data_IF_261703172700
#
_entry.id   IF_261703172700
#
_cell.length_a   1.000
_cell.length_b   1.000
_cell.length_c   1.000
_cell.angle_alpha   90.00
_cell.angle_beta   90.00
_cell.angle_gamma   90.00
#
_symmetry.space_group_name_H-M   'P 1'
#
loop_
_entity.id
_entity.type
_entity.pdbx_description
1 polymer ?
#
# COMPACT_ATOMS: atom_id res chain seq x y z
N UNK A 1 10.71 25.00 26.73
CA UNK A 1 9.30 25.13 25.98
C UNK A 1 9.87 23.41 25.59
N UNK A 2 10.27 22.27 25.88
CA UNK A 2 10.28 21.14 24.93
C UNK A 2 8.78 21.14 24.24
N UNK A 3 9.19 21.48 23.02
CA UNK A 3 7.52 21.29 22.15
C UNK A 3 8.23 19.70 21.10
N UNK A 4 7.69 18.54 21.91
CA UNK A 4 7.69 17.60 21.34
C UNK A 4 6.64 17.37 20.84
N UNK A 5 6.76 17.86 19.44
CA UNK A 5 5.80 17.36 18.64
C UNK A 5 6.68 15.59 18.13
N UNK A 6 5.72 14.59 18.32
CA UNK A 6 6.10 13.10 18.19
C UNK A 6 7.04 13.50 16.77
N UNK A 7 8.09 12.47 16.57
CA UNK A 7 8.95 12.33 15.61
C UNK A 7 8.00 12.51 14.12
N UNK A 8 6.93 11.42 14.16
CA UNK A 8 5.78 11.30 13.40
C UNK A 8 5.28 12.45 13.01
N UNK A 9 4.82 12.87 13.54
CA UNK A 9 3.83 14.69 13.53
C UNK A 9 5.18 14.91 12.50
N UNK A 10 6.17 15.91 12.67
CA UNK A 10 7.43 15.97 12.36
C UNK A 10 7.48 15.39 10.60
N UNK A 11 7.71 14.53 10.86
CA UNK A 11 7.64 13.56 9.74
C UNK A 11 6.31 13.77 8.45
N UNK A 12 5.35 13.80 9.24
CA UNK A 12 4.03 13.52 8.31
C UNK A 12 3.80 15.43 7.16
N UNK A 13 4.52 15.90 8.48
CA UNK A 13 4.69 17.71 8.10
C UNK A 13 5.47 17.86 7.21
N UNK A 14 6.69 16.97 7.04
CA UNK A 14 7.79 17.34 6.19
C UNK A 14 7.31 16.46 5.27
N UNK A 15 6.27 15.34 5.23
CA UNK A 15 6.34 14.60 4.33
C UNK A 15 5.47 15.60 3.14
N UNK A 16 4.55 16.10 3.51
CA UNK A 16 3.39 16.70 3.17
C UNK A 16 3.79 18.31 2.71
N UNK A 17 4.52 18.96 2.94
CA UNK A 17 5.26 20.07 2.76
C UNK A 17 6.04 20.39 1.72
N UNK A 18 6.67 18.96 1.26
CA UNK A 18 7.67 18.84 0.32
C UNK A 18 6.89 18.30 -0.54
N UNK A 19 5.65 17.26 -0.79
CA UNK A 19 4.87 16.60 -1.77
C UNK A 19 4.03 18.06 -2.60
N UNK A 20 3.84 18.79 -1.56
CA UNK A 20 2.72 20.13 -2.09
C UNK A 20 3.62 21.06 -3.01
N UNK A 21 5.22 20.99 -2.69
CA UNK A 21 5.99 22.07 -3.72
C UNK A 21 6.53 21.64 -4.52
N UNK A 22 7.09 19.65 -4.74
CA UNK A 22 7.38 19.30 -5.28
C UNK A 22 6.78 17.95 -6.14
N UNK A 23 5.59 18.01 -5.64
CA UNK A 23 4.64 16.76 -6.81
C UNK A 23 5.17 15.55 -5.90
N UNK A 24 4.40 14.35 -5.86
CA UNK A 24 4.33 12.89 -5.68
C UNK A 24 5.54 12.18 -5.79
N UNK A 25 6.07 12.50 -7.58
CA UNK A 25 7.17 12.05 -7.79
C UNK A 25 8.52 12.56 -6.98
N UNK A 26 8.50 13.11 -6.08
CA UNK A 26 9.85 13.45 -5.28
C UNK A 26 10.25 12.31 -4.28
N UNK A 27 8.44 11.68 -4.04
CA UNK A 27 8.88 10.54 -3.29
C UNK A 27 8.70 9.51 -3.70
N UNK A 28 7.98 9.56 -4.59
CA UNK A 28 8.01 8.15 -5.24
C UNK A 28 7.94 8.18 -7.16
N UNK A 29 9.58 7.50 -7.22
CA UNK A 29 9.45 8.29 -8.47
C UNK A 29 8.70 7.81 -9.85
N UNK A 30 7.99 6.80 -9.90
CA UNK A 30 6.71 7.03 -10.84
C UNK A 30 5.12 7.19 -9.97
N UNK A 31 5.34 8.31 -9.86
CA UNK A 31 4.46 8.55 -9.05
C UNK A 31 3.95 10.26 -9.76
N UNK A 32 3.35 10.47 -10.39
CA UNK A 32 3.18 12.07 -11.11
C UNK A 32 2.07 12.22 -10.79
N UNK A 33 1.71 12.80 -9.76
CA UNK A 33 0.53 13.74 -9.11
C UNK A 33 1.34 14.73 -8.27
N UNK A 34 -0.23 15.92 -8.51
CA UNK A 34 -0.02 17.50 -7.57
C UNK A 34 -0.60 16.60 -5.87
N UNK A 35 0.13 17.26 -4.76
CA UNK A 35 -0.58 17.20 -4.12
C UNK A 35 -0.91 18.06 -3.10
N UNK A 36 -2.10 18.05 -3.03
CA UNK A 36 -2.86 19.09 -1.75
C UNK A 36 -3.21 18.44 -0.51
N UNK A 37 -3.63 19.19 0.30
CA UNK A 37 -3.80 19.14 1.90
C UNK A 37 -5.56 19.45 1.58
N UNK A 38 -5.94 18.65 3.18
CA UNK A 38 -6.97 18.47 3.51
C UNK A 38 -7.42 18.60 5.15
N UNK A 39 -7.97 19.13 5.91
CA UNK A 39 -7.79 19.00 7.45
C UNK A 39 -8.80 17.93 7.78
N UNK A 40 -8.51 16.78 8.26
CA UNK A 40 -9.60 15.78 9.05
C UNK A 40 -9.03 15.84 10.76
N UNK A 41 -10.12 16.62 11.34
CA UNK A 41 -10.06 16.44 12.91
C UNK A 41 -8.68 17.47 13.33
N UNK A 42 -9.13 18.50 12.87
CA UNK A 42 -7.69 19.74 13.02
C UNK A 42 -6.34 19.18 13.02
N UNK A 43 -6.33 18.00 11.96
CA UNK A 43 -4.99 17.27 11.18
C UNK A 43 -4.61 17.68 9.74
N UNK A 44 -3.83 18.03 9.34
CA UNK A 44 -3.52 17.98 7.50
C UNK A 44 -3.44 16.61 7.39
N UNK A 45 -3.75 16.21 6.11
CA UNK A 45 -4.22 15.05 5.59
C UNK A 45 -3.45 15.64 3.95
N UNK A 46 -2.73 14.63 3.17
CA UNK A 46 -2.66 14.41 1.93
C UNK A 46 -3.57 14.32 0.77
N UNK A 47 -3.61 15.33 -0.37
CA UNK A 47 -4.90 14.96 -1.04
C UNK A 47 -3.71 14.45 -2.62
N UNK A 48 -3.51 13.35 -2.75
CA UNK A 48 -3.13 13.19 -4.17
C UNK A 48 -4.17 13.86 -4.96
N UNK A 49 -3.63 14.58 -6.20
CA UNK A 49 -4.88 14.95 -7.56
C UNK A 49 -3.87 14.19 -8.68
N UNK A 50 -4.57 12.88 -8.95
CA UNK A 50 -4.58 12.49 -9.92
C UNK A 50 -4.57 13.06 -11.42
N UNK A 51 -3.91 12.42 -12.58
CA UNK A 51 -4.14 13.00 -13.45
C UNK A 51 -4.28 11.82 -14.52
N UNK A 52 -3.91 11.86 -15.95
CA UNK A 52 -4.51 10.99 -16.84
C UNK A 52 -3.27 10.08 -16.83
N UNK A 53 -2.89 8.94 -16.13
CA UNK A 53 -1.80 8.45 -16.24
C UNK A 53 -1.01 7.73 -17.24
N UNK A 54 0.30 7.83 -16.74
CA UNK A 54 1.02 7.53 -18.15
C UNK A 54 1.42 5.95 -17.88
N UNK A 55 2.08 4.87 -18.54
CA UNK A 55 2.03 3.62 -18.91
C UNK A 55 2.77 2.92 -17.39
N UNK A 56 3.56 3.64 -17.10
CA UNK A 56 4.37 3.04 -16.10
C UNK A 56 4.20 3.73 -14.63
N UNK A 57 3.35 4.41 -14.66
CA UNK A 57 2.27 5.42 -13.10
C UNK A 57 2.37 4.23 -12.40
N UNK A 58 2.68 4.50 -11.16
CA UNK A 58 2.41 3.53 -10.21
C UNK A 58 0.84 3.28 -9.64
N UNK A 59 0.58 2.02 -8.97
CA UNK A 59 -0.45 1.74 -8.75
C UNK A 59 -1.65 2.31 -7.55
N UNK A 60 0.11 2.98 -6.33
CA UNK A 60 -0.78 4.07 -5.52
C UNK A 60 -1.17 5.03 -5.93
N UNK A 61 -0.92 5.88 -7.34
CA UNK A 61 -1.15 7.30 -7.92
C UNK A 61 -1.79 6.85 -9.67
N UNK A 62 -2.02 5.55 -9.23
CA UNK A 62 -3.02 5.23 -10.89
C UNK A 62 -3.83 4.29 -10.57
N UNK A 63 -5.42 4.60 -10.74
CA UNK A 63 -6.64 3.43 -10.49
C UNK A 63 -6.28 2.73 -11.98
N UNK A 64 -6.22 3.38 -13.02
CA UNK A 64 -5.41 2.52 -14.01
C UNK A 64 -4.67 1.13 -14.33
N UNK A 65 -3.41 1.78 -13.30
CA UNK A 65 -2.36 0.60 -12.89
C UNK A 65 -2.91 -0.76 -12.12
N UNK A 66 -3.57 0.29 -10.85
CA UNK A 66 -4.24 -0.75 -9.90
C UNK A 66 -5.27 -1.61 -10.67
N UNK A 67 -6.70 -1.57 -11.28
CA UNK A 67 -7.44 -2.27 -11.67
C UNK A 67 -7.66 -3.19 -12.76
N UNK A 68 -6.46 -1.99 -13.96
CA UNK A 68 -6.26 -2.71 -15.10
C UNK A 68 -4.72 -3.27 -15.92
N UNK A 69 -3.83 -2.17 -15.22
CA UNK A 69 -2.75 -2.99 -15.88
C UNK A 69 -1.36 -3.98 -14.81
N UNK A 70 -2.02 -3.73 -13.70
CA UNK A 70 -1.04 -4.49 -12.81
C UNK A 70 -2.12 -6.37 -12.33
N UNK A 71 -3.57 -5.84 -12.93
CA UNK A 71 -4.23 -6.79 -13.14
C UNK A 71 -4.16 -7.94 -13.94
N UNK A 72 -3.52 -7.13 -15.10
CA UNK A 72 -3.35 -7.96 -16.61
C UNK A 72 -2.33 -8.43 -16.49
N UNK A 73 -1.31 -7.85 -15.98
CA UNK A 73 0.51 -8.23 -15.91
C UNK A 73 0.63 -9.55 -15.02
N UNK A 74 -0.45 -9.42 -13.66
CA UNK A 74 -0.31 -10.65 -12.82
C UNK A 74 -0.75 -11.81 -13.48
N UNK A 75 -2.10 -11.52 -14.34
CA UNK A 75 -2.61 -12.28 -14.85
C UNK A 75 -1.82 -13.26 -16.06
N UNK A 76 -1.42 -12.41 -17.22
CA UNK A 76 0.19 -12.62 -17.84
C UNK A 76 1.41 -13.94 -17.08
N UNK A 77 1.24 -13.49 -15.92
CA UNK A 77 2.45 -14.45 -15.87
C UNK A 77 2.23 -15.33 -15.09
N UNK A 78 1.07 -15.98 -14.47
CA UNK A 78 0.69 -16.71 -14.20
C UNK A 78 0.26 -17.81 -15.31
N UNK A 79 0.12 -17.56 -16.32
CA UNK A 79 -0.26 -18.66 -17.42
C UNK A 79 1.02 -19.33 -18.59
N UNK A 80 0.77 -20.09 -19.12
CA UNK A 80 1.70 -20.82 -20.14
C UNK A 80 1.86 -19.69 -20.99
N UNK A 81 2.93 -19.89 -21.64
CA UNK A 81 3.46 -18.88 -23.06
C UNK A 81 2.49 -19.00 -24.18
N UNK A 82 1.79 -20.29 -24.75
CA UNK A 82 0.99 -19.88 -25.81
C UNK A 82 -0.16 -19.20 -25.37
N UNK A 83 -0.93 -19.58 -23.81
CA UNK A 83 -1.82 -19.19 -23.42
C UNK A 83 -2.12 -17.34 -23.20
N UNK A 84 -0.54 -17.35 -23.20
CA UNK A 84 -0.18 -15.79 -22.58
C UNK A 84 -0.32 -14.87 -23.82
N UNK A 85 0.55 -15.54 -25.29
CA UNK A 85 0.30 -14.84 -26.70
C UNK A 85 -0.87 -14.59 -26.67
N UNK A 86 -1.78 -15.70 -26.57
CA UNK A 86 -3.51 -15.43 -27.26
C UNK A 86 -4.13 -14.67 -26.19
N UNK A 87 -3.68 -14.46 -25.11
CA UNK A 87 -4.43 -13.20 -23.93
C UNK A 87 -4.15 -12.10 -24.41
N UNK A 88 -2.82 -11.88 -24.56
CA UNK A 88 -1.67 -10.44 -25.19
C UNK A 88 -3.14 -10.03 -26.53
N UNK A 89 -3.28 -10.97 -27.20
CA UNK A 89 -3.76 -10.39 -28.28
C UNK A 89 -5.34 -10.30 -28.31
N UNK A 90 -6.34 -11.51 -27.29
CA UNK A 90 -7.19 -10.79 -27.03
C UNK A 90 -7.66 -9.96 -25.98
N UNK A 91 -6.44 -9.26 -25.05
CA UNK A 91 -6.72 -8.52 -23.57
C UNK A 91 -7.23 -7.17 -24.24
N UNK A 92 -6.99 -6.54 -25.21
CA UNK A 92 -7.52 -5.34 -26.33
C UNK A 92 -9.34 -5.37 -25.83
N UNK A 93 -9.80 -6.95 -26.34
CA UNK A 93 -11.23 -6.81 -26.44
C UNK A 93 -12.08 -6.72 -24.41
N UNK A 94 -10.79 -6.90 -23.81
CA UNK A 94 -11.52 -6.76 -22.16
C UNK A 94 -11.17 -5.59 -21.33
N UNK A 95 -9.89 -5.20 -21.67
CA UNK A 95 -9.11 -3.96 -20.86
C UNK A 95 -9.62 -2.77 -21.75
N UNK A 96 -9.85 -2.44 -23.25
CA UNK A 96 -10.27 -1.96 -23.80
C UNK A 96 -11.54 -1.09 -23.51
N UNK A 97 -12.64 -1.99 -23.20
CA UNK A 97 -13.90 -1.16 -22.98
C UNK A 97 -14.08 -1.14 -21.60
N UNK A 98 -13.12 -1.81 -20.52
CA UNK A 98 -12.77 -1.26 -19.20
C UNK A 98 -12.02 -0.19 -19.19
N UNK A 99 -10.94 -0.17 -19.87
CA UNK A 99 -10.58 1.35 -20.33
C UNK A 99 -10.80 2.55 -20.50
N UNK A 100 -12.07 2.58 -21.58
CA UNK A 100 -12.75 3.35 -21.75
C UNK A 100 -13.91 3.93 -20.68
N UNK A 101 -14.69 2.70 -19.84
CA UNK A 101 -15.32 3.04 -19.20
C UNK A 101 -14.75 3.85 -17.55
N UNK A 102 -13.02 3.13 -17.71
CA UNK A 102 -12.61 4.33 -16.68
C UNK A 102 -12.35 5.35 -16.63
N UNK A 103 -12.30 5.66 -17.95
CA UNK A 103 -11.97 7.03 -18.16
C UNK A 103 -13.06 7.76 -18.41
N UNK A 104 -14.38 7.20 -18.83
CA UNK A 104 -15.37 8.13 -19.10
C UNK A 104 -16.25 8.25 -17.66
N UNK A 105 -15.84 7.52 -16.42
CA UNK A 105 -15.88 7.65 -14.81
C UNK A 105 -15.24 8.78 -14.68
N UNK A 106 -13.84 9.07 -15.39
CA UNK A 106 -13.09 10.23 -14.47
C UNK A 106 -12.31 9.55 -13.33
N UNK A 107 -12.57 8.20 -13.05
CA UNK A 107 -11.80 8.10 -11.21
C UNK A 107 -10.29 7.52 -11.63
N UNK A 108 -9.44 7.49 -13.44
CA UNK A 108 -8.20 7.81 -13.32
C UNK A 108 -7.70 9.77 -13.48
N UNK A 109 -8.84 10.00 -12.74
CA UNK A 109 -8.64 11.75 -11.88
C UNK A 109 -9.19 12.12 -10.84
N UNK A 110 -9.06 10.85 -10.33
CA UNK A 110 -9.66 11.52 -8.62
C UNK A 110 -8.85 12.16 -7.97
N UNK A 111 -9.46 12.50 -6.65
CA UNK A 111 -8.75 13.03 -5.57
C UNK A 111 -8.75 12.21 -4.62
N UNK A 112 -7.64 12.03 -4.08
CA UNK A 112 -7.09 10.49 -3.42
C UNK A 112 -6.64 11.20 -2.07
N UNK A 113 -7.68 10.74 -1.09
CA UNK A 113 -7.50 11.46 0.41
C UNK A 113 -6.87 10.81 1.04
N UNK A 114 -6.20 11.44 1.96
CA UNK A 114 -5.15 10.60 2.67
C UNK A 114 -4.11 9.58 2.25
N UNK A 115 -3.53 9.76 1.26
CA UNK A 115 -2.70 9.07 0.32
C UNK A 115 -1.70 9.42 0.01
N UNK A 116 -0.49 8.61 1.06
CA UNK A 116 1.02 8.75 1.54
C UNK A 116 1.71 8.12 0.49
N UNK A 117 0.97 7.76 -0.90
CA UNK A 117 2.04 6.94 -1.84
C UNK A 117 2.58 5.46 -1.51
N UNK A 118 2.05 5.18 -0.17
CA UNK A 118 2.69 3.65 0.30
C UNK A 118 1.73 3.18 -0.29
N UNK A 119 1.87 1.69 -0.29
CA UNK A 119 1.53 0.18 -0.91
C UNK A 119 0.00 0.02 0.13
N UNK A 120 0.17 0.51 1.42
CA UNK A 120 -1.00 0.14 2.45
C UNK A 120 -0.96 1.57 3.27
N UNK A 121 -2.24 2.41 2.91
CA UNK A 121 -2.48 3.69 3.89
C UNK A 121 -3.06 3.31 4.98
N UNK A 122 -2.74 3.72 6.45
CA UNK A 122 -3.90 3.09 7.70
C UNK A 122 -4.14 4.81 8.33
N UNK A 123 -5.28 4.89 8.36
CA UNK A 123 -6.49 5.82 9.11
C UNK A 123 -6.56 5.37 10.49
N UNK A 124 -6.33 6.93 11.33
CA UNK A 124 -7.28 6.73 12.17
C UNK A 124 -8.39 6.44 12.44
N UNK A 125 -9.12 6.04 13.74
CA UNK A 125 -10.21 6.26 14.17
C UNK A 125 -11.16 7.65 13.73
N UNK A 126 -11.28 7.99 12.79
CA UNK A 126 -12.15 9.33 12.33
C UNK A 126 -13.46 9.08 12.47
N UNK A 127 -14.07 10.00 13.04
CA UNK A 127 -15.59 10.34 13.48
C UNK A 127 -16.32 10.45 12.28
N UNK A 128 -18.02 10.24 12.18
CA UNK A 128 -18.69 10.56 11.21
C UNK A 128 -18.39 11.91 11.00
N UNK A 129 -18.56 13.32 11.88
CA UNK A 129 -18.48 14.55 11.85
C UNK A 129 -17.39 15.20 11.29
N UNK A 130 -16.26 14.30 11.40
CA UNK A 130 -15.06 14.82 10.71
C UNK A 130 -14.82 14.39 9.35
N UNK A 131 -15.62 13.01 9.04
CA UNK A 131 -15.82 12.16 7.63
C UNK A 131 -16.56 13.58 7.13
N UNK A 132 -17.86 13.68 7.39
CA UNK A 132 -18.69 14.84 7.01
C UNK A 132 -17.89 15.86 6.36
N UNK A 133 -17.31 16.80 7.16
CA UNK A 133 -16.86 18.02 7.40
C UNK A 133 -15.88 17.97 5.87
N UNK A 134 -15.15 16.97 6.16
CA UNK A 134 -14.26 16.03 5.18
C UNK A 134 -14.83 16.38 2.99
N UNK A 135 -15.76 15.59 3.57
CA UNK A 135 -16.25 14.90 2.29
C UNK A 135 -17.32 16.79 1.43
N UNK A 136 -17.96 17.89 2.50
CA UNK A 136 -18.20 18.52 1.83
C UNK A 136 -17.57 19.52 1.19
N UNK A 137 -16.62 19.70 2.31
CA UNK A 137 -15.07 20.90 2.00
C UNK A 137 -14.34 20.19 0.34
N UNK A 138 -13.99 18.64 0.60
CA UNK A 138 -13.63 18.03 -0.82
C UNK A 138 -14.29 18.00 -1.69
N UNK A 139 -15.94 17.93 -1.78
CA UNK A 139 -16.66 18.07 -3.16
C UNK A 139 -16.78 19.73 -3.23
N UNK A 140 -16.86 20.52 -2.59
CA UNK A 140 -17.00 21.91 -3.13
C UNK A 140 -15.83 22.48 -3.59
N UNK A 141 -14.53 21.84 -2.97
CA UNK A 141 -13.54 22.41 -3.43
C UNK A 141 -13.04 21.45 -4.48
N UNK A 142 -13.15 20.29 -4.94
CA UNK A 142 -12.77 19.21 -6.42
C UNK A 142 -15.05 19.21 -7.12
N UNK A 143 -15.18 19.74 -7.65
CA UNK A 143 -16.50 19.35 -8.48
C UNK A 143 -16.95 18.85 -9.59
N UNK A 144 -15.63 18.32 -9.98
CA UNK A 144 -15.13 17.44 -11.30
C UNK A 144 -14.71 16.34 -10.95
N UNK A 145 -13.99 16.12 -9.59
CA UNK A 145 -13.15 14.84 -9.40
C UNK A 145 -13.69 14.08 -8.66
N UNK A 146 -13.93 13.03 -9.11
CA UNK A 146 -14.05 11.52 -8.15
C UNK A 146 -13.75 11.89 -6.97
N UNK A 147 -13.72 11.60 -5.77
CA UNK A 147 -13.36 11.68 -4.41
C UNK A 147 -12.59 10.29 -3.71
N UNK A 148 -11.76 9.85 -3.90
CA UNK A 148 -11.46 7.96 -3.14
C UNK A 148 -10.47 8.55 -2.07
N UNK A 149 -10.92 7.16 -0.68
CA UNK A 149 -10.25 6.76 0.01
C UNK A 149 -9.56 5.50 -0.65
N UNK A 150 -8.34 5.44 -0.48
CA UNK A 150 -7.68 3.65 -0.55
C UNK A 150 -7.94 2.37 0.84
N UNK A 151 -7.51 1.83 0.88
CA UNK A 151 -7.14 0.71 1.64
C UNK A 151 -8.19 0.71 2.82
N UNK A 152 -9.35 0.84 2.80
CA UNK A 152 -10.59 0.73 3.65
C UNK A 152 -10.98 -1.33 3.93
N UNK A 153 -10.52 -1.46 5.40
CA UNK A 153 -10.69 -2.79 5.87
C UNK A 153 -11.67 -2.72 6.56
N UNK A 154 -12.74 -3.68 7.02
CA UNK A 154 -13.62 -3.37 7.97
C UNK A 154 -13.08 -4.25 9.22
N UNK A 155 -12.33 -5.32 8.96
CA UNK A 155 -11.39 -5.90 9.88
C UNK A 155 -10.65 -4.66 11.13
N UNK A 156 -9.88 -4.18 10.04
CA UNK A 156 -9.11 -2.88 10.42
C UNK A 156 -9.48 -1.90 10.98
N UNK A 157 -10.55 -1.29 10.36
CA UNK A 157 -10.72 -0.29 10.93
C UNK A 157 -12.61 -0.11 10.70
N UNK A 158 -13.40 -0.56 11.68
CA UNK A 158 -14.78 -1.09 11.10
C UNK A 158 -15.72 -0.30 10.91
N UNK A 159 -15.52 0.95 12.19
CA UNK A 159 -16.24 2.05 12.10
C UNK A 159 -16.01 3.23 10.77
N UNK A 160 -14.75 2.95 10.07
CA UNK A 160 -14.47 4.25 8.67
C UNK A 160 -15.50 3.75 7.44
N UNK A 161 -15.03 2.51 7.75
CA UNK A 161 -16.09 2.14 6.36
C UNK A 161 -17.68 2.17 6.58
N UNK A 162 -18.20 2.04 7.87
CA UNK A 162 -19.92 2.26 8.20
C UNK A 162 -19.92 3.63 8.00
N UNK A 163 -19.25 4.52 8.66
CA UNK A 163 -19.57 6.08 8.31
C UNK A 163 -19.30 6.67 7.03
N UNK A 164 -17.98 6.31 6.41
CA UNK A 164 -18.24 6.73 4.88
C UNK A 164 -19.36 6.02 4.00
N UNK A 165 -19.98 4.76 4.47
CA UNK A 165 -20.62 3.90 3.63
C UNK A 165 -22.34 5.23 4.19
N UNK A 166 -22.52 5.62 5.18
CA UNK A 166 -23.60 6.37 5.82
C UNK A 166 -23.46 7.74 5.37
N UNK A 167 -22.33 8.58 4.47
CA UNK A 167 -22.00 9.41 4.03
C UNK A 167 -22.30 9.52 2.32
N UNK A 168 -22.55 8.64 1.66
CA UNK A 168 -22.55 7.52 0.74
C UNK A 168 -21.68 7.79 -0.32
N UNK A 169 -20.20 7.14 0.15
CA UNK A 169 -19.23 6.61 -0.15
C UNK A 169 -19.23 4.93 -0.47
N UNK A 170 -18.97 4.60 -1.74
CA UNK A 170 -19.10 3.53 -2.44
C UNK A 170 -17.84 2.31 -2.40
N UNK A 171 -18.14 0.98 -1.69
CA UNK A 171 -16.36 0.21 -1.59
C UNK A 171 -16.55 -0.27 -2.49
N UNK A 172 -15.93 -0.23 -3.48
CA UNK A 172 -15.36 -1.07 -4.87
C UNK A 172 -13.83 -1.78 -4.18
N UNK A 173 -14.54 -3.12 -4.24
CA UNK A 173 -13.35 -4.28 -3.99
C UNK A 173 -11.69 -4.16 -4.98
N UNK A 174 -10.40 -3.68 -4.07
CA UNK A 174 -9.30 -3.92 -4.67
C UNK A 174 -8.29 -4.82 -4.77
N UNK A 175 -8.37 -5.49 -3.63
CA UNK A 175 -7.28 -6.79 -3.30
C UNK A 175 -7.27 -7.22 -1.73
N UNK A 176 -6.92 -8.44 -1.94
CA UNK A 176 -7.37 -9.52 -0.87
C UNK A 176 -5.50 -9.21 -0.08
N UNK A 177 -5.73 -9.01 1.32
CA UNK A 177 -4.60 -8.93 1.93
C UNK A 177 -4.97 -9.79 3.19
N UNK A 178 -3.80 -10.04 3.83
CA UNK A 178 -3.78 -10.77 4.93
C UNK A 178 -3.61 -10.24 6.72
N UNK A 179 -4.18 -10.61 7.47
CA UNK A 179 -3.84 -9.88 8.47
C UNK A 179 -3.54 -11.01 9.76
N UNK A 180 -2.95 -10.50 10.34
CA UNK A 180 -2.42 -11.22 11.55
C UNK A 180 -2.89 -10.30 13.42
N UNK A 181 -3.17 -11.49 14.13
CA UNK A 181 -2.79 -11.13 15.35
C UNK A 181 -2.17 -11.34 16.30
N UNK A 182 -0.75 -11.02 16.21
CA UNK A 182 0.30 -11.51 16.77
C UNK A 182 0.22 -11.23 18.38
N UNK A 183 -0.92 -11.17 18.96
CA UNK A 183 -0.68 -11.41 20.82
C UNK A 183 -1.77 -12.59 20.82
N UNK A 184 -1.75 -13.61 19.70
CA UNK A 184 -2.71 -14.54 20.06
C UNK A 184 -2.00 -15.72 20.21
N UNK A 185 -2.11 -16.41 20.94
CA UNK A 185 -0.84 -17.02 21.45
C UNK A 185 -0.99 -18.67 19.89
N UNK A 186 -1.82 -18.58 19.18
CA UNK A 186 -2.02 -19.53 18.37
C UNK A 186 -0.78 -19.33 17.46
N UNK A 187 -0.68 -18.10 16.61
CA UNK A 187 0.03 -17.49 15.89
C UNK A 187 1.69 -18.41 16.04
N UNK A 188 2.05 -18.04 17.45
CA UNK A 188 3.26 -18.80 17.44
C UNK A 188 3.76 -20.43 17.76
N UNK A 189 2.75 -20.70 17.89
CA UNK A 189 2.82 -22.28 17.69
C UNK A 189 2.55 -22.77 16.35
N UNK A 190 2.65 -21.86 15.35
CA UNK A 190 3.19 -22.44 13.85
C UNK A 190 4.18 -22.98 13.82
N UNK A 191 4.45 -23.74 12.78
CA UNK A 191 5.98 -24.46 12.78
C UNK A 191 6.57 -23.59 12.12
N UNK A 192 6.23 -22.67 10.60
CA UNK A 192 6.92 -21.84 10.24
C UNK A 192 7.30 -20.84 11.16
N UNK A 193 6.70 -20.09 11.43
CA UNK A 193 7.35 -19.02 12.78
C UNK A 193 7.85 -19.15 13.87
N UNK A 194 7.87 -20.75 14.12
CA UNK A 194 8.98 -20.99 15.38
C UNK A 194 9.98 -21.29 14.42
N UNK A 195 10.71 -21.66 13.30
CA UNK A 195 11.19 -21.80 12.10
C UNK A 195 12.16 -20.81 12.01
N UNK A 196 11.05 -19.56 11.60
CA UNK A 196 11.66 -18.80 11.10
C UNK A 196 11.84 -17.70 12.37
N UNK A 197 11.55 -17.93 13.21
CA UNK A 197 12.12 -17.52 14.60
C UNK A 197 13.28 -17.93 15.32
N UNK A 198 13.69 -18.98 15.25
CA UNK A 198 15.29 -19.73 15.08
C UNK A 198 16.36 -18.93 14.16
N UNK A 199 15.58 -19.23 13.17
CA UNK A 199 16.36 -18.13 11.86
C UNK A 199 16.91 -16.70 12.32
N UNK A 200 16.27 -15.84 12.54
CA UNK A 200 16.60 -14.79 13.52
C UNK A 200 17.60 -14.62 14.61
N UNK A 201 17.78 -15.67 15.27
CA UNK A 201 18.62 -16.08 16.62
C UNK A 201 19.85 -17.37 16.39
N UNK A 202 19.89 -16.84 15.13
CA UNK A 202 21.29 -17.92 14.54
C UNK A 202 22.70 -17.27 14.52
N UNK A 203 22.04 -16.03 14.57
CA UNK A 203 23.83 -15.03 14.55
C UNK A 203 24.29 -15.30 12.90
N UNK A 204 23.87 -15.73 11.93
CA UNK A 204 24.84 -15.77 10.72
C UNK A 204 24.38 -14.22 9.71
N UNK A 205 23.37 -13.50 10.52
CA UNK A 205 22.78 -12.68 9.52
C UNK A 205 22.32 -11.69 10.71
N UNK A 206 22.78 -10.60 11.17
CA UNK A 206 22.79 -9.62 11.88
C UNK A 206 21.72 -8.76 11.41
N UNK A 207 20.97 -8.09 12.79
CA UNK A 207 19.57 -7.10 12.51
C UNK A 207 20.30 -6.03 12.94
N UNK A 208 20.47 -4.59 11.65
CA UNK A 208 20.67 -3.78 11.91
C UNK A 208 19.62 -2.15 12.17
N UNK A 209 19.78 -1.45 13.14
CA UNK A 209 18.82 -0.95 13.52
C UNK A 209 19.17 0.35 13.12
N UNK A 210 17.82 1.25 12.62
CA UNK A 210 17.71 2.52 11.95
C UNK A 210 19.20 3.14 12.35
N UNK A 211 19.29 3.35 14.03
CA UNK A 211 20.44 4.01 14.71
C UNK A 211 21.84 3.83 14.28
N UNK A 212 22.09 2.93 13.71
CA UNK A 212 23.14 2.64 12.71
C UNK A 212 23.54 3.05 11.49
N UNK A 213 22.11 3.47 10.66
CA UNK A 213 22.32 3.41 9.22
C UNK A 213 22.79 5.18 9.04
N UNK A 214 23.52 4.85 7.87
CA UNK A 214 23.91 6.37 7.66
C UNK A 214 23.20 6.95 6.21
N UNK A 215 23.52 8.21 5.52
CA UNK A 215 22.91 8.62 4.27
C UNK A 215 23.75 7.78 3.29
N UNK A 216 24.90 7.43 3.68
CA UNK A 216 26.19 6.54 2.65
C UNK A 216 25.05 4.99 2.23
N UNK A 217 24.50 4.62 3.21
CA UNK A 217 23.60 3.00 3.16
C UNK A 217 22.77 3.23 1.99
N UNK A 218 21.74 4.23 2.16
CA UNK A 218 20.80 4.37 1.05
C UNK A 218 20.57 3.73 -0.48
N UNK A 219 21.48 4.60 -1.19
CA UNK A 219 21.57 3.80 -2.28
C UNK A 219 21.50 2.17 -2.25
N UNK A 220 22.32 1.36 -0.89
CA UNK A 220 22.49 0.21 -1.41
C UNK A 220 21.05 -0.41 -0.69
N UNK A 221 21.25 0.28 0.22
CA UNK A 221 19.50 -0.30 0.72
C UNK A 221 18.44 -0.31 -0.27
N UNK A 222 18.17 0.44 -1.21
CA UNK A 222 17.28 1.33 -1.99
C UNK A 222 17.37 0.13 -3.06
N UNK A 223 18.69 -0.51 -3.58
CA UNK A 223 18.51 -1.55 -4.55
C UNK A 223 18.23 -2.96 -4.07
N UNK A 224 18.42 -3.02 -2.85
CA UNK A 224 17.76 -4.00 -2.02
C UNK A 224 16.01 -4.01 -2.42
N UNK A 225 15.79 -3.33 -2.19
CA UNK A 225 14.22 -2.77 -2.66
C UNK A 225 13.38 -2.93 -3.92
N UNK A 226 14.35 -2.71 -4.56
CA UNK A 226 14.30 -2.24 -5.99
C UNK A 226 14.14 -4.15 -6.63
N UNK A 227 15.23 -4.62 -6.22
CA UNK A 227 15.27 -5.59 -6.98
C UNK A 227 14.43 -6.69 -6.64
N UNK A 228 13.95 -6.52 -5.53
CA UNK A 228 12.80 -7.21 -5.04
C UNK A 228 11.16 -6.88 -5.77
N UNK A 229 11.11 -5.90 -5.46
CA UNK A 229 9.91 -5.17 -5.95
C UNK A 229 9.60 -4.28 -7.31
N UNK A 230 10.69 -3.79 -7.99
CA UNK A 230 10.67 -3.17 -9.07
C UNK A 230 11.14 -4.05 -10.31
N UNK A 231 12.11 -4.77 -9.89
CA UNK A 231 12.81 -5.59 -10.76
C UNK A 231 12.18 -7.00 -11.27
N UNK A 232 12.04 -7.83 -10.19
CA UNK A 232 11.05 -9.15 -9.97
C UNK A 232 9.71 -9.09 -9.64
N UNK A 233 9.04 -7.44 -9.16
CA UNK A 233 7.61 -7.55 -9.12
C UNK A 233 7.47 -7.02 -10.21
N UNK A 234 7.33 -5.96 -9.79
CA UNK A 234 6.83 -4.54 -11.48
C UNK A 234 7.13 -3.08 -11.28
N UNK A 235 7.28 -2.96 -12.28
CA UNK A 235 7.55 -1.06 -12.29
C UNK A 235 6.48 -0.41 -12.78
N UNK A 236 5.17 -0.82 -11.78
CA UNK A 236 3.77 -0.39 -11.15
C UNK A 236 4.10 -0.25 -10.14
N UNK A 237 4.99 -1.13 -8.89
CA UNK A 237 5.02 -1.01 -7.76
C UNK A 237 5.25 0.40 -7.40
N UNK A 238 5.49 1.16 -6.35
CA UNK A 238 5.72 2.26 -5.74
C UNK A 238 7.62 2.19 -5.69
N UNK A 239 8.17 2.91 -6.55
CA UNK A 239 9.64 3.02 -6.68
C UNK A 239 9.95 4.30 -5.80
N UNK A 240 10.18 4.02 -4.72
CA UNK A 240 10.82 5.19 -3.77
C UNK A 240 11.99 5.48 -3.96
N UNK A 241 11.83 7.24 -4.03
CA UNK A 241 13.27 7.45 -4.78
C UNK A 241 14.24 7.54 -3.44
N UNK A 242 15.58 8.62 -3.51
CA UNK A 242 16.73 8.54 -2.60
C UNK A 242 15.82 9.07 -1.33
N UNK A 243 15.45 10.68 -2.12
CA UNK A 243 14.86 11.42 -1.03
C UNK A 243 13.86 10.55 0.11
N UNK A 244 13.06 9.59 -0.43
CA UNK A 244 11.76 9.01 0.51
C UNK A 244 12.58 8.29 1.58
N UNK A 245 13.72 7.67 0.83
CA UNK A 245 14.68 6.96 1.82
C UNK A 245 15.31 7.97 2.91
N UNK A 246 15.67 9.14 2.29
CA UNK A 246 16.38 10.28 3.48
C UNK A 246 15.53 10.90 4.54
N UNK A 247 14.16 11.18 4.35
CA UNK A 247 13.12 11.69 4.59
C UNK A 247 12.65 10.05 5.83
N UNK A 248 12.43 8.75 5.85
CA UNK A 248 12.60 7.93 6.62
C UNK A 248 13.90 7.97 7.20
N UNK A 249 15.54 7.73 7.30
CA UNK A 249 16.18 7.92 7.64
C UNK A 249 15.94 9.15 9.13
N UNK A 250 15.91 9.65 8.63
CA UNK A 250 15.77 11.40 9.51
C UNK A 250 14.61 11.67 10.17
N UNK A 251 13.22 10.88 10.12
CA UNK A 251 12.56 11.30 10.94
C UNK A 251 11.69 10.22 11.35
N UNK A 252 11.78 9.14 10.76
CA UNK A 252 11.37 7.78 11.09
C UNK A 252 9.59 7.45 10.06
N UNK A 253 9.62 8.16 9.09
CA UNK A 253 8.26 7.75 8.09
C UNK A 253 7.87 6.33 7.99
N UNK A 254 8.93 5.83 7.97
CA UNK A 254 9.41 4.35 8.17
C UNK A 254 10.19 4.36 8.82
N UNK A 255 9.81 3.18 9.71
CA UNK A 255 10.97 2.78 10.74
C UNK A 255 12.06 1.81 10.02
N UNK A 256 13.48 2.06 9.92
CA UNK A 256 14.06 1.10 8.97
C UNK A 256 14.45 -0.14 10.15
N UNK A 257 14.59 -1.32 9.58
CA UNK A 257 15.34 -2.25 9.74
C UNK A 257 16.15 -2.95 9.05
N UNK A 258 17.53 -2.96 8.89
CA UNK A 258 18.53 -3.32 7.91
C UNK A 258 18.74 -4.91 8.55
N UNK A 259 19.09 -5.68 7.23
CA UNK A 259 20.07 -7.00 7.47
C UNK A 259 21.37 -7.19 6.56
N UNK A 260 22.57 -7.44 8.10
CA UNK A 260 23.62 -7.59 7.37
C UNK A 260 24.25 -9.15 7.29
N UNK A 261 25.03 -9.03 6.15
CA UNK A 261 25.68 -11.12 6.43
C UNK A 261 26.91 -10.39 5.53
N UNK A 262 27.64 -10.69 5.71
CA UNK A 262 29.41 -10.89 5.70
C UNK A 262 29.66 -9.63 5.44
N UNK A 263 29.42 -8.96 6.34
CA UNK A 263 29.13 -7.10 6.64
C UNK A 263 28.87 -6.32 5.20
N UNK A 264 27.95 -6.83 4.42
CA UNK A 264 27.10 -6.40 3.19
C UNK A 264 25.57 -5.85 3.60
N UNK A 265 24.99 -4.86 3.30
CA UNK A 265 23.77 -4.79 3.26
C UNK A 265 22.95 -6.22 2.38
N UNK A 266 21.75 -6.89 2.69
CA UNK A 266 21.34 -7.98 1.94
C UNK A 266 19.60 -8.05 2.36
N UNK A 267 19.16 -6.97 3.35
CA UNK A 267 18.00 -6.54 3.36
C UNK A 267 17.35 -5.54 4.06
N UNK A 268 16.43 -5.07 4.09
CA UNK A 268 15.52 -3.59 4.68
C UNK A 268 14.01 -4.10 5.01
N UNK A 269 13.71 -3.62 6.11
CA UNK A 269 12.24 -3.43 5.92
C UNK A 269 12.27 -1.98 6.53
N UNK A 270 10.63 -1.35 6.22
CA UNK A 270 10.15 -0.41 6.35
C UNK A 270 8.91 -0.58 7.23
N UNK A 271 9.00 -0.03 8.63
CA UNK A 271 7.83 -0.44 9.43
C UNK A 271 7.14 1.09 9.35
N UNK A 272 5.58 0.64 9.20
CA UNK A 272 4.37 1.68 9.05
C UNK A 272 3.41 1.40 9.99
N UNK A 273 3.53 2.08 10.63
CA UNK A 273 2.51 2.69 12.12
C UNK A 273 1.71 3.70 12.79
N UNK A 274 1.22 4.47 11.50
CA UNK A 274 0.80 5.91 11.77
C UNK A 274 0.26 6.59 12.98
N UNK A 275 0.42 7.22 13.83
CA UNK A 275 -0.24 7.58 14.81
C UNK A 275 -1.98 7.18 14.81
N UNK A 276 -1.88 6.75 15.93
CA UNK A 276 -3.79 6.59 15.99
C UNK A 276 -4.63 5.59 15.16
N UNK A 277 -3.51 4.40 14.63
CA UNK A 277 -3.65 3.31 14.17
C UNK A 277 -3.36 2.22 15.27
N UNK A 278 -4.06 1.07 15.45
CA UNK A 278 -3.98 -0.32 16.21
C UNK A 278 -2.51 -1.03 15.12
N UNK A 279 -2.66 -1.07 14.18
CA UNK A 279 -1.91 -1.69 12.73
C UNK A 279 -0.59 -1.18 12.31
N UNK A 280 0.23 -2.02 12.45
CA UNK A 280 1.66 -2.38 11.51
C UNK A 280 1.47 -3.15 9.90
N UNK A 281 1.91 -2.23 9.02
CA UNK A 281 2.46 -2.57 7.81
C UNK A 281 3.83 -2.75 7.47
N UNK A 282 4.61 -2.92 6.13
CA UNK A 282 5.44 -2.71 6.11
C UNK A 282 5.49 -1.99 4.10
N UNK A 283 5.12 -1.27 4.17
CA UNK A 283 5.56 -0.65 2.46
C UNK A 283 7.04 -0.68 1.96
N UNK A 284 7.92 -1.15 2.62
CA UNK A 284 9.26 -1.28 1.75
C UNK A 284 9.32 -2.64 2.74
N UNK A 285 10.09 -3.31 1.53
CA UNK A 285 10.74 -4.48 2.15
C UNK A 285 11.79 -4.82 0.81
N UNK A 286 13.30 -5.20 1.17
CA UNK A 286 13.74 -5.34 -0.05
C UNK A 286 14.75 -6.45 0.71
N UNK A 287 15.30 -7.29 -0.39
CA UNK A 287 16.45 -8.46 -0.13
C UNK A 287 17.21 -8.66 -1.11
N UNK A 288 18.57 -8.77 -0.86
CA UNK A 288 19.38 -9.46 -2.40
C UNK A 288 18.69 -10.85 -3.02
N UNK A 289 18.15 -11.01 -3.98
CA UNK A 289 17.67 -11.94 -4.59
C UNK A 289 18.69 -12.94 -5.50
N UNK A 290 19.65 -12.68 -5.32
CA UNK A 290 20.60 -12.70 -5.92
C UNK A 290 21.69 -14.42 -4.59
N UNK A 291 20.83 -14.00 -3.63
CA UNK A 291 21.75 -15.17 -2.92
C UNK A 291 20.84 -16.44 -2.59
N UNK A 292 21.45 -16.95 -1.65
CA UNK A 292 20.79 -18.70 -1.35
C UNK A 292 19.44 -18.49 -0.96
N UNK A 293 18.29 -18.97 -1.29
CA UNK A 293 17.60 -19.28 -0.58
C UNK A 293 17.43 -20.02 1.03
N UNK A 294 18.62 -20.72 1.31
CA UNK A 294 18.89 -21.03 2.97
C UNK A 294 19.09 -19.91 3.93
N UNK A 295 19.69 -18.85 3.03
CA UNK A 295 19.66 -17.72 4.12
C UNK A 295 18.73 -16.91 4.58
N UNK A 296 17.45 -17.31 4.49
CA UNK A 296 15.92 -17.05 4.59
C UNK A 296 16.19 -15.85 4.90
N UNK A 297 16.65 -15.20 3.96
CA UNK A 297 16.49 -13.51 3.86
C UNK A 297 14.72 -12.96 4.08
N UNK A 298 14.18 -13.50 3.45
CA UNK A 298 12.67 -12.73 3.00
C UNK A 298 12.18 -13.81 4.40
N UNK A 299 12.36 -14.78 4.72
CA UNK A 299 11.70 -15.51 6.54
C UNK A 299 11.73 -14.19 7.45
N UNK A 300 13.17 -13.57 7.67
CA UNK A 300 13.80 -13.16 8.47
C UNK A 300 12.91 -11.78 8.39
N UNK A 301 13.13 -11.11 7.73
CA UNK A 301 12.05 -9.47 7.73
C UNK A 301 11.05 -9.96 7.72
N UNK A 302 9.97 -10.95 7.57
CA UNK A 302 8.51 -11.42 7.81
C UNK A 302 8.83 -11.63 9.31
N UNK A 303 9.52 -12.46 9.77
CA UNK A 303 9.60 -12.79 11.47
C UNK A 303 10.37 -11.52 11.77
N UNK A 304 10.93 -10.93 11.31
CA UNK A 304 10.96 -9.48 12.51
C UNK A 304 10.09 -8.09 12.14
N UNK A 305 9.01 -8.02 11.04
CA UNK A 305 7.51 -7.52 11.26
C UNK A 305 6.66 -8.20 12.12
N UNK A 306 6.84 -9.50 12.20
CA UNK A 306 5.55 -10.13 13.41
C UNK A 306 6.00 -9.79 14.89
N UNK A 307 7.35 -10.24 14.92
CA UNK A 307 8.23 -9.58 16.30
C UNK A 307 7.58 -7.97 16.87
N UNK A 308 7.90 -7.48 16.09
CA UNK A 308 7.81 -5.87 16.23
C UNK A 308 6.14 -5.73 16.44
N UNK A 309 5.54 -6.20 15.52
CA UNK A 309 4.01 -5.78 15.70
C UNK A 309 3.54 -6.02 17.12
N UNK A 310 4.09 -7.58 17.14
CA UNK A 310 4.03 -8.36 18.79
C UNK A 310 4.59 -7.49 20.19
N UNK A 311 5.64 -6.85 20.25
CA UNK A 311 6.32 -5.99 20.53
C UNK A 311 5.38 -4.64 21.14
N UNK A 312 5.35 -4.14 19.75
CA UNK A 312 4.37 -2.90 20.04
C UNK A 312 2.54 -2.93 20.86
N UNK A 313 1.95 -4.67 20.45
CA UNK A 313 1.02 -4.66 20.65
C UNK A 313 -0.06 -4.57 19.92
N UNK A 314 0.42 -4.06 18.42
CA UNK A 314 -0.43 -3.58 17.23
C UNK A 314 -0.71 -5.10 16.88
N UNK A 315 -2.16 -5.45 15.57
CA UNK A 315 -1.92 -5.64 14.88
C UNK A 315 -0.91 -5.78 13.46
N UNK A 316 -1.26 -6.74 12.89
CA UNK A 316 -0.32 -6.62 11.91
C UNK A 316 -1.22 -7.07 10.49
N UNK A 317 -0.93 -5.86 9.38
CA UNK A 317 -1.27 -5.92 7.74
C UNK A 317 -0.27 -6.06 7.05
N UNK A 318 -0.41 -7.62 6.98
CA UNK A 318 0.29 -8.14 5.74
C UNK A 318 0.56 -7.91 4.36
N UNK A 319 -0.56 -7.04 4.08
CA UNK A 319 -0.67 -6.84 2.51
C UNK A 319 -0.94 -7.79 1.52
N UNK A 320 -0.77 -7.25 0.24
CA UNK A 320 -1.12 -8.63 -0.71
C UNK A 320 -0.01 -9.45 -0.96
N UNK A 321 -0.45 -10.41 -1.42
CA UNK A 321 0.87 -11.03 -1.95
C UNK A 321 1.22 -12.11 -1.11
N UNK A 322 2.03 -13.63 -1.75
CA UNK A 322 2.48 -14.28 -0.92
C UNK A 322 1.51 -14.92 0.38
N UNK A 323 0.66 -15.29 -0.42
CA UNK A 323 -0.63 -15.80 0.28
C UNK A 323 -0.36 -16.89 1.12
N UNK A 324 -0.07 -18.16 0.59
CA UNK A 324 0.30 -19.18 1.24
C UNK A 324 1.48 -19.48 2.38
N UNK A 325 2.40 -18.41 2.12
CA UNK A 325 2.94 -18.01 3.26
C UNK A 325 2.70 -17.03 4.48
N UNK A 326 1.76 -16.32 4.41
CA UNK A 326 1.54 -15.87 5.08
C UNK A 326 0.56 -16.29 5.97
N UNK A 327 -0.36 -17.14 5.28
CA UNK A 327 -1.14 -18.03 6.00
C UNK A 327 -0.48 -19.23 6.73
N UNK A 328 0.35 -19.77 6.95
CA UNK A 328 1.35 -19.85 7.29
C UNK A 328 1.94 -19.99 8.48
N UNK A 329 1.60 -18.40 8.57
CA UNK A 329 1.88 -17.61 9.74
C UNK A 329 1.18 -16.75 10.58
N UNK A 330 0.02 -17.57 10.37
CA UNK A 330 -1.08 -17.00 11.04
C UNK A 330 -1.88 -15.38 9.97
N UNK A 331 -1.34 -15.42 8.73
CA UNK A 331 -2.69 -14.59 8.24
C UNK A 331 -3.48 -14.56 7.63
N UNK A 332 -4.89 -14.01 8.42
CA UNK A 332 -6.26 -15.01 7.82
C UNK A 332 -6.69 -13.74 6.23
N UNK A 333 -7.03 -13.81 5.60
CA UNK A 333 -7.18 -13.27 4.39
C UNK A 333 -8.70 -12.24 4.61
N UNK A 334 -8.44 -11.12 4.60
CA UNK A 334 -9.82 -9.81 4.57
C UNK A 334 -9.68 -9.05 3.03
N UNK A 335 -10.74 -8.69 2.92
CA UNK A 335 -11.04 -8.41 1.39
C UNK A 335 -11.14 -6.69 1.67
N UNK A 336 -10.10 -5.79 0.35
CA UNK A 336 -9.72 -4.48 0.99
C UNK A 336 -10.43 -3.79 0.21
N UNK A 337 -10.79 -2.50 -0.03
CA UNK A 337 -11.73 -1.77 -0.82
C UNK A 337 -10.97 -0.26 -1.33
N UNK A 338 -11.15 0.16 -1.93
CA UNK A 338 -11.31 1.62 -2.41
C UNK A 338 -12.71 2.05 -1.89
N UNK A 339 -12.94 3.28 -1.13
CA UNK A 339 -14.15 4.08 -1.15
C UNK A 339 -13.96 4.90 -2.03
N UNK A 340 -15.24 5.33 -2.77
CA UNK A 340 -15.34 6.56 -4.21
C UNK A 340 -16.50 7.17 -3.58
N UNK A 341 -16.41 8.63 -3.83
CA UNK A 341 -17.36 9.60 -4.22
C UNK A 341 -17.95 10.27 -4.91
N UNK A 342 -18.73 10.04 -5.18
CA UNK A 342 -19.26 10.21 -6.57
C UNK A 342 -20.83 11.53 -6.65
N UNK A 343 -20.97 11.68 -5.46
CA UNK A 343 -22.57 12.32 -5.43
C UNK A 343 -22.37 13.34 -5.98
N UNK A 344 -21.49 14.46 -5.81
CA UNK A 344 -21.20 15.90 -6.04
C UNK A 344 -21.20 16.08 -7.43
N UNK A 345 -21.04 15.13 -8.29
CA UNK A 345 -20.54 14.82 -9.71
C UNK A 345 -21.36 15.48 -10.85
N UNK A 346 -21.12 16.02 -11.80
CA UNK A 346 -22.11 15.43 -13.10
C UNK A 346 -22.83 14.34 -13.57
N UNK A 347 -24.07 14.36 -14.29
CA UNK A 347 -24.70 13.06 -14.16
C UNK A 347 -23.82 12.27 -15.07
N UNK A 348 -22.95 12.55 -15.94
CA UNK A 348 -22.16 11.75 -17.02
C UNK A 348 -21.32 10.99 -16.43
N UNK A 349 -20.13 11.40 -15.43
CA UNK A 349 -19.39 10.89 -14.81
C UNK A 349 -19.61 9.61 -13.47
N UNK A 350 -21.01 9.83 -12.92
CA UNK A 350 -21.53 9.16 -12.19
C UNK A 350 -22.39 8.16 -12.58
N UNK A 351 -22.60 8.23 -13.72
CA UNK A 351 -23.26 6.74 -14.48
C UNK A 351 -22.27 5.99 -14.55
N UNK A 352 -20.87 6.42 -15.09
CA UNK A 352 -20.17 5.44 -15.53
C UNK A 352 -19.26 4.59 -13.80
N UNK A 353 -19.13 5.40 -13.09
CA UNK A 353 -18.82 5.19 -11.99
C UNK A 353 -19.46 4.45 -11.05
N UNK A 354 -21.14 4.40 -11.28
CA UNK A 354 -22.10 3.58 -11.00
C UNK A 354 -21.67 1.94 -11.80
N UNK A 355 -21.63 2.01 -12.78
CA UNK A 355 -21.41 1.32 -14.03
C UNK A 355 -20.53 0.11 -13.51
N UNK A 356 -19.22 1.05 -13.04
CA UNK A 356 -17.85 0.45 -12.86
C UNK A 356 -17.27 0.01 -11.44
N UNK A 357 -18.72 0.32 -10.30
CA UNK A 357 -19.17 -0.01 -9.21
C UNK A 357 -19.27 -1.30 -9.28
N UNK A 358 -20.43 -1.45 -10.02
CA UNK A 358 -21.39 -2.61 -10.18
C UNK A 358 -21.24 -3.43 -11.04
N UNK A 359 -20.09 -3.22 -11.47
CA UNK A 359 -18.97 -4.46 -12.56
C UNK A 359 -17.93 -5.18 -11.31
N UNK A 360 -16.92 -4.31 -10.60
CA UNK A 360 -16.05 -4.74 -9.54
C UNK A 360 -16.71 -5.41 -8.83
N UNK A 361 -17.95 -5.00 -8.02
CA UNK A 361 -18.35 -5.32 -6.57
C UNK A 361 -19.13 -7.29 -7.27
N UNK A 362 -19.62 -7.07 -8.31
CA UNK A 362 -20.39 -8.32 -8.65
C UNK A 362 -19.34 -9.37 -9.06
N UNK A 363 -17.91 -8.73 -9.60
CA UNK A 363 -16.90 -10.20 -10.38
C UNK A 363 -15.60 -10.11 -9.69
N UNK A 364 -14.84 -8.83 -9.15
CA UNK A 364 -13.79 -8.57 -8.78
C UNK A 364 -13.71 -9.53 -7.34
N UNK A 365 -14.38 -9.89 -6.20
CA UNK A 365 -14.56 -10.55 -5.12
C UNK A 365 -14.01 -11.95 -5.55
N UNK A 366 -14.91 -12.54 -6.39
CA UNK A 366 -15.21 -14.10 -7.21
C UNK A 366 -13.96 -13.92 -7.43
N UNK A 367 -13.13 -13.21 -8.40
CA UNK A 367 -11.92 -13.31 -8.93
C UNK A 367 -10.73 -13.26 -8.12
N UNK A 368 -10.65 -12.44 -7.21
CA UNK A 368 -9.77 -12.79 -5.77
C UNK A 368 -9.35 -13.37 -4.95
N UNK A 369 -10.80 -14.22 -4.82
CA UNK A 369 -10.45 -15.15 -3.73
C UNK A 369 -10.45 -16.71 -4.56
N UNK A 370 -9.91 -16.62 -5.86
CA UNK A 370 -9.74 -18.05 -6.98
C UNK A 370 -8.33 -17.75 -7.10
N UNK A 371 -8.15 -16.15 -7.11
CA UNK A 371 -6.40 -15.98 -7.49
C UNK A 371 -5.68 -16.42 -6.02
N UNK A 372 -6.53 -16.15 -4.93
CA UNK A 372 -5.31 -16.26 -3.55
C UNK A 372 -5.55 -17.69 -3.43
N UNK A 373 -6.15 -18.72 -3.43
CA UNK A 373 -6.21 -20.22 -3.59
C UNK A 373 -5.08 -20.72 -4.12
N UNK A 374 -5.09 -20.15 -5.65
CA UNK A 374 -3.66 -20.67 -6.64
C UNK A 374 -2.15 -20.15 -6.17
N UNK A 375 -1.94 -19.23 -5.44
CA UNK A 375 -0.75 -18.33 -4.91
C UNK A 375 -0.64 -19.10 -3.50
#
# INVERSE_FOLDING_TARGET
>A
MNTSLPPRMVADALWLLTARSRGGNHWVSNSHCDIQTTDIGGHPYPVSLLDNSDWQESYVSSPRSTWLRYARQEALRQLPPPLSALLKAGSCLIFGPLSALLQASRLDQAAVIGNHLVSTNLYPAWSYAELQCMTEAMSTRHPQRPLMIRNICPEVCPDLMQHLQQLGWNMVPARMIYLCDPQQKSVWKHNHVKQDTRLLQDGQVEIVSQDQLTSSDLPALRQLFRQLFIDKHSHLNPDFSLAFFELCLETRFLEFKALRWQGRWVGILGLYAPSGSNWLTTPLIGYDTSLPQELGLYRRLMALLLHEARQRQLGLHYSSGASQFKRARGGVPALEYTAIHDRHLPSRPKRYIRLWEKLFQQWVPGLLRRADKLL
#
